data_IF_490844129523
#
_entry.id   IF_490844129523
#
_cell.length_a   1.000
_cell.length_b   1.000
_cell.length_c   1.000
_cell.angle_alpha   90.00
_cell.angle_beta   90.00
_cell.angle_gamma   90.00
#
_symmetry.space_group_name_H-M   'P 1'
#
loop_
_entity.id
_entity.type
_entity.pdbx_description
1 polymer ?
#
# COMPACT_ATOMS: atom_id res chain seq x y z
N UNK A 1 10.05 3.57 -10.12
CA UNK A 1 9.59 4.57 -9.21
C UNK A 1 8.56 3.93 -7.41
N UNK A 2 9.09 3.94 -6.67
CA UNK A 2 8.03 3.68 -5.51
C UNK A 2 7.24 4.77 -4.70
N UNK A 3 6.11 4.27 -4.57
CA UNK A 3 4.78 5.05 -4.70
C UNK A 3 4.63 4.71 -2.91
N UNK A 4 4.81 5.58 -1.89
CA UNK A 4 4.37 5.13 -0.43
C UNK A 4 3.60 6.10 0.04
N UNK A 5 2.21 5.67 0.33
CA UNK A 5 1.63 6.69 1.43
C UNK A 5 2.07 7.12 2.36
N UNK A 6 1.47 8.41 2.31
CA UNK A 6 1.75 9.54 3.64
C UNK A 6 0.76 10.46 3.67
N UNK A 7 1.16 10.90 5.26
CA UNK A 7 -0.02 11.77 5.94
C UNK A 7 0.26 13.10 5.74
N UNK A 8 1.84 13.78 4.96
CA UNK A 8 2.19 14.95 4.84
C UNK A 8 3.41 14.75 4.23
N UNK A 9 4.19 15.41 3.84
CA UNK A 9 5.53 15.44 3.61
C UNK A 9 6.31 15.03 4.26
N UNK A 10 6.90 13.37 4.11
CA UNK A 10 7.35 12.34 4.76
C UNK A 10 7.24 11.66 5.78
N UNK A 11 5.85 12.28 6.36
CA UNK A 11 5.42 11.62 7.11
C UNK A 11 4.50 10.19 7.40
N UNK A 12 4.61 9.53 8.13
CA UNK A 12 4.68 7.80 8.07
C UNK A 12 4.18 7.68 9.44
N UNK A 13 3.18 8.33 10.32
CA UNK A 13 2.61 8.15 11.69
C UNK A 13 1.57 8.55 11.45
N UNK A 14 0.43 7.83 11.95
CA UNK A 14 -0.72 8.68 12.63
C UNK A 14 -1.42 9.90 13.44
N UNK A 15 -0.11 10.26 13.79
CA UNK A 15 -0.36 11.57 14.66
C UNK A 15 -0.16 12.73 13.84
N UNK A 16 0.05 12.63 12.71
CA UNK A 16 -0.40 13.48 11.74
C UNK A 16 -2.20 14.07 11.80
N UNK A 17 -2.52 15.60 11.26
CA UNK A 17 -4.19 15.98 11.14
C UNK A 17 -4.53 15.22 10.33
N UNK A 18 -5.80 14.86 11.12
CA UNK A 18 -7.09 14.08 9.94
C UNK A 18 -6.90 12.80 10.40
N UNK A 19 -6.51 12.03 11.06
CA UNK A 19 -7.11 11.11 11.65
C UNK A 19 -7.48 10.82 13.13
N UNK A 20 -8.72 9.82 13.27
CA UNK A 20 -9.84 10.09 14.38
C UNK A 20 -9.37 8.90 14.97
N UNK A 21 -9.89 8.73 16.32
CA UNK A 21 -10.21 7.60 17.29
C UNK A 21 -11.00 7.05 16.45
N UNK A 22 -11.08 5.53 16.40
CA UNK A 22 -11.91 4.43 15.84
C UNK A 22 -12.20 3.08 17.05
N UNK A 23 -13.74 3.40 17.06
CA UNK A 23 -14.18 2.44 18.39
C UNK A 23 -14.54 1.77 18.26
N UNK A 24 -14.35 0.71 16.91
CA UNK A 24 -14.97 -0.53 16.40
C UNK A 24 -13.57 -1.51 16.30
N UNK A 25 -14.30 -2.42 16.82
CA UNK A 25 -12.92 -3.45 17.58
C UNK A 25 -12.41 -3.89 16.33
N UNK A 26 -11.23 -4.30 16.62
CA UNK A 26 -10.24 -5.16 15.75
C UNK A 26 -11.08 -6.55 15.42
N UNK A 27 -10.58 -7.01 14.41
CA UNK A 27 -11.09 -8.62 14.20
C UNK A 27 -10.12 -9.40 15.71
N UNK A 28 -10.78 -10.53 16.20
CA UNK A 28 -9.56 -11.22 17.12
C UNK A 28 -8.46 -11.53 15.83
N UNK A 29 -8.39 -12.09 14.67
CA UNK A 29 -7.15 -12.18 13.40
C UNK A 29 -6.14 -11.44 13.62
N UNK A 30 -6.68 -10.09 13.33
CA UNK A 30 -6.14 -8.63 13.32
C UNK A 30 -5.04 -8.94 14.64
N UNK A 31 -6.01 -8.77 15.90
CA UNK A 31 -5.23 -8.78 16.90
C UNK A 31 -4.09 -9.65 17.09
N UNK A 32 -4.38 -11.03 17.31
CA UNK A 32 -3.32 -12.18 17.51
C UNK A 32 -2.42 -11.78 16.07
N UNK A 33 -2.41 -11.21 15.08
CA UNK A 33 -1.65 -11.13 14.07
C UNK A 33 -0.40 -10.02 14.73
N UNK A 34 -1.24 -8.68 15.07
CA UNK A 34 -0.50 -7.83 15.90
C UNK A 34 0.35 -8.42 16.75
N UNK A 35 -0.32 -8.74 17.90
CA UNK A 35 0.68 -9.53 19.16
C UNK A 35 1.82 -10.00 18.42
N UNK A 36 1.22 -11.35 17.94
CA UNK A 36 2.70 -12.08 17.02
C UNK A 36 3.44 -11.26 16.56
N UNK A 37 3.31 -10.11 15.64
CA UNK A 37 4.46 -9.35 15.28
C UNK A 37 5.15 -8.81 16.08
N UNK A 38 4.82 -8.10 17.34
CA UNK A 38 5.28 -7.31 18.69
C UNK A 38 6.16 -8.36 18.85
N UNK A 39 6.23 -9.73 19.37
CA UNK A 39 6.79 -11.29 19.59
C UNK A 39 8.20 -11.41 18.70
N UNK A 40 7.90 -11.08 17.32
CA UNK A 40 8.63 -11.76 16.09
C UNK A 40 9.93 -10.36 16.51
N UNK A 41 10.94 -11.21 16.16
CA UNK A 41 12.58 -9.85 15.81
C UNK A 41 12.51 -9.68 14.79
N UNK A 42 11.48 -9.83 13.64
CA UNK A 42 11.19 -9.10 12.53
C UNK A 42 10.32 -8.17 12.43
N UNK A 43 9.54 -7.91 13.82
CA UNK A 43 8.36 -7.17 13.93
C UNK A 43 7.24 -7.10 12.99
N UNK A 44 6.82 -8.34 12.11
CA UNK A 44 5.95 -8.72 11.43
C UNK A 44 6.23 -8.44 9.80
N UNK A 45 7.60 -7.75 9.33
CA UNK A 45 7.97 -7.76 7.90
C UNK A 45 8.08 -8.62 7.03
N UNK A 46 7.79 -10.14 7.34
CA UNK A 46 7.78 -10.83 6.63
C UNK A 46 6.04 -11.10 6.19
N UNK A 47 5.26 -11.04 6.72
CA UNK A 47 4.11 -11.25 6.58
C UNK A 47 2.95 -10.40 5.61
N UNK A 48 3.58 -10.11 4.89
CA UNK A 48 3.15 -9.38 3.33
C UNK A 48 3.16 -9.94 2.39
N UNK A 49 1.48 -10.14 1.66
CA UNK A 49 0.92 -10.48 0.21
C UNK A 49 1.22 -9.40 -0.47
N UNK A 50 1.56 -10.13 -1.62
CA UNK A 50 2.03 -9.45 -2.90
C UNK A 50 1.27 -9.30 -3.95
N UNK A 51 1.01 -8.75 -5.09
CA UNK A 51 1.23 -9.18 -6.69
C UNK A 51 1.95 -8.03 -7.69
N UNK A 52 1.90 -8.78 -8.77
CA UNK A 52 2.50 -7.94 -9.76
C UNK A 52 1.82 -7.99 -11.18
N UNK A 53 1.52 -7.09 -11.67
CA UNK A 53 0.45 -6.78 -12.96
C UNK A 53 0.63 -5.73 -14.11
N UNK A 54 0.09 -5.54 -14.99
CA UNK A 54 0.51 -4.32 -16.00
C UNK A 54 -0.12 -3.53 -16.17
N UNK A 55 0.53 -2.27 -16.56
CA UNK A 55 -0.74 -1.43 -17.16
C UNK A 55 0.19 -1.17 -18.70
N UNK A 56 -0.80 -0.25 -19.52
CA UNK A 56 -0.12 0.27 -20.28
C UNK A 56 0.91 1.24 -20.12
N UNK A 57 1.95 1.62 -20.64
CA UNK A 57 3.27 2.34 -21.18
C UNK A 57 2.55 3.54 -22.45
N UNK A 58 3.84 4.73 -21.88
CA UNK A 58 4.49 4.99 -21.13
C UNK A 58 3.73 5.71 -19.82
N UNK A 59 4.65 5.48 -18.68
CA UNK A 59 3.50 6.14 -17.46
C UNK A 59 3.14 7.23 -17.33
N UNK A 60 1.96 6.90 -17.05
CA UNK A 60 1.56 8.84 -16.75
C UNK A 60 1.35 8.35 -15.09
N UNK A 61 2.58 9.21 -14.76
CA UNK A 61 2.86 9.40 -13.77
C UNK A 61 1.68 10.31 -12.69
N UNK A 62 1.47 11.71 -13.08
CA UNK A 62 0.26 11.64 -12.14
C UNK A 62 -0.90 11.24 -12.60
N UNK A 63 -1.15 10.60 -13.53
CA UNK A 63 -2.49 9.80 -13.79
C UNK A 63 -2.31 8.49 -12.85
N UNK A 64 -1.54 7.55 -12.38
CA UNK A 64 -0.98 6.60 -11.74
C UNK A 64 -1.35 6.83 -10.60
N UNK A 65 -0.91 8.18 -10.29
CA UNK A 65 -0.85 8.83 -8.60
C UNK A 65 -1.99 8.88 -7.73
N UNK A 66 -3.36 9.49 -8.89
CA UNK A 66 -4.54 9.91 -8.60
C UNK A 66 -5.07 8.44 -8.75
N UNK A 67 -4.88 7.12 -9.36
CA UNK A 67 -5.74 5.90 -9.34
C UNK A 67 -5.18 5.70 -8.43
N UNK A 68 -4.33 5.51 -7.69
CA UNK A 68 -3.87 4.74 -6.52
C UNK A 68 -4.18 5.88 -5.31
N UNK A 69 -4.88 7.11 -5.20
CA UNK A 69 -4.95 8.12 -4.05
C UNK A 69 -6.63 7.69 -4.15
N UNK A 70 -7.27 7.72 -5.43
CA UNK A 70 -8.96 6.88 -5.69
C UNK A 70 -8.99 5.42 -4.71
N UNK A 71 -7.98 4.71 -5.25
CA UNK A 71 -8.07 3.11 -4.86
C UNK A 71 -8.09 3.15 -3.10
N UNK A 72 -7.13 4.26 -2.56
CA UNK A 72 -6.93 4.32 -1.09
C UNK A 72 -8.22 4.87 -0.62
N UNK A 73 -8.84 6.00 -1.17
CA UNK A 73 -10.00 6.58 -0.68
C UNK A 73 -10.99 5.72 -0.54
N UNK A 74 -11.10 5.00 -1.79
CA UNK A 74 -12.25 3.70 -1.48
C UNK A 74 -12.41 2.62 -0.55
N UNK A 75 -10.81 2.10 -0.28
CA UNK A 75 -10.78 0.96 0.68
C UNK A 75 -10.34 1.80 2.17
N UNK A 76 -11.35 1.75 3.06
CA UNK A 76 -11.16 2.18 4.55
C UNK A 76 -9.91 1.27 5.05
N UNK A 77 -9.66 -0.08 5.40
CA UNK A 77 -8.12 -0.53 5.71
C UNK A 77 -7.16 -0.09 5.39
N UNK A 78 -7.27 0.88 4.01
CA UNK A 78 -5.77 1.13 3.25
C UNK A 78 -5.55 3.01 4.71
N UNK A 79 -6.46 2.84 4.51
CA UNK A 79 -6.52 4.76 5.71
C UNK A 79 -6.84 4.59 6.93
N UNK A 80 -6.60 3.02 7.38
CA UNK A 80 -6.82 2.54 9.14
C UNK A 80 -5.27 2.07 9.52
N UNK A 81 -5.03 2.30 10.75
CA UNK A 81 -3.89 2.19 11.63
C UNK A 81 -4.44 1.27 12.86
N UNK A 82 -3.82 0.24 13.55
CA UNK A 82 -4.02 -0.37 14.29
C UNK A 82 -2.53 -0.35 15.28
N UNK A 83 -3.16 -0.44 16.52
CA UNK A 83 -1.59 -0.34 17.67
C UNK A 83 -1.58 -0.84 18.97
N UNK A 84 -1.13 -1.53 19.03
CA UNK A 84 -1.05 -1.99 20.69
C UNK A 84 0.02 -1.03 21.65
N UNK A 85 -0.51 -0.90 22.53
CA UNK A 85 0.65 -0.18 23.77
C UNK A 85 1.34 -1.48 24.39
N UNK A 86 2.55 -1.48 24.15
CA UNK A 86 3.39 -2.29 24.90
C UNK A 86 3.31 -2.76 26.27
N UNK A 87 3.25 -1.48 27.38
CA UNK A 87 3.33 -1.40 28.59
C UNK A 87 1.76 -2.26 28.80
N UNK A 88 0.88 -1.93 28.28
CA UNK A 88 -0.40 -1.82 29.30
C UNK A 88 -1.46 -3.43 28.36
N UNK A 89 -0.66 -3.84 26.54
CA UNK A 89 -1.73 -4.70 25.58
C UNK A 89 -2.86 -4.23 25.53
N UNK A 90 -3.36 -2.76 25.79
CA UNK A 90 -4.28 -2.16 24.90
C UNK A 90 -4.55 -2.24 23.43
N UNK A 91 -5.36 -1.93 23.25
CA UNK A 91 -5.54 -1.92 21.74
C UNK A 91 -5.97 -0.69 21.23
N UNK A 92 -5.56 0.04 20.38
CA UNK A 92 -6.29 1.34 19.81
C UNK A 92 -6.34 1.56 18.27
N UNK A 93 -7.15 1.75 17.67
CA UNK A 93 -7.48 2.16 16.33
C UNK A 93 -7.76 3.40 15.60
N UNK A 94 -7.41 4.01 14.58
CA UNK A 94 -7.19 5.18 14.24
C UNK A 94 -7.66 5.14 12.90
N UNK A 95 -8.02 5.99 12.26
CA UNK A 95 -8.85 6.03 10.84
C UNK A 95 -8.86 7.64 10.32
N UNK A 96 -8.36 7.46 9.22
CA UNK A 96 -7.99 8.66 8.45
C UNK A 96 -9.43 8.57 7.32
N UNK A 97 -9.88 10.38 7.32
CA UNK A 97 -10.88 10.33 6.49
C UNK A 97 -10.40 10.10 5.02
N UNK A 98 -11.10 9.99 3.73
CA UNK A 98 -11.33 10.16 2.27
C UNK A 98 -10.29 11.43 1.92
N UNK A 99 -9.22 11.37 1.44
CA UNK A 99 -8.28 12.61 0.83
C UNK A 99 -7.44 13.03 1.57
N UNK A 100 -7.24 12.41 3.06
CA UNK A 100 -6.43 12.85 3.83
C UNK A 100 -4.97 12.01 3.48
N UNK A 101 -4.81 11.04 2.99
CA UNK A 101 -3.47 10.50 2.42
C UNK A 101 -3.26 10.70 1.25
N UNK A 102 -1.95 11.49 1.57
CA UNK A 102 -1.21 11.61 0.13
C UNK A 102 0.00 10.61 -0.38
N UNK A 103 0.66 10.60 -1.39
CA UNK A 103 1.96 9.76 -1.63
C UNK A 103 3.04 10.77 -2.31
N UNK A 104 3.83 9.39 -0.99
CA UNK A 104 4.82 9.80 -1.19
C UNK A 104 6.32 9.40 -2.54
N UNK A 105 6.94 10.30 -3.68
CA UNK A 105 7.48 9.47 -4.55
C UNK A 105 8.75 8.89 -4.40
N UNK A 106 9.24 8.48 -4.89
CA UNK A 106 10.97 8.23 -4.62
C UNK A 106 11.26 7.40 -5.97
N UNK A 107 12.42 8.20 -7.01
CA UNK A 107 12.85 7.76 -8.05
C UNK A 107 13.87 7.01 -7.82
N UNK A 108 14.24 5.96 -8.26
CA UNK A 108 15.15 4.91 -7.98
C UNK A 108 15.84 4.80 -9.34
N UNK A 109 17.46 4.45 -9.07
CA UNK A 109 18.31 4.30 -10.24
C UNK A 109 18.22 2.95 -10.67
N UNK A 110 18.32 3.29 -11.96
CA UNK A 110 18.46 2.17 -12.89
C UNK A 110 19.07 0.41 -12.56
N UNK A 111 18.17 -0.48 -12.46
CA UNK A 111 18.65 -1.74 -12.17
C UNK A 111 19.25 -2.43 -13.32
N UNK A 112 20.36 -3.05 -13.63
CA UNK A 112 20.75 -3.59 -14.78
C UNK A 112 20.16 -4.93 -14.56
N UNK A 113 20.12 -5.86 -13.49
CA UNK A 113 19.86 -7.25 -13.68
C UNK A 113 18.50 -7.52 -12.19
N UNK A 114 17.78 -8.20 -13.31
CA UNK A 114 16.66 -8.57 -12.49
C UNK A 114 17.01 -9.38 -10.73
N UNK A 115 18.07 -9.84 -10.53
CA UNK A 115 18.48 -10.10 -9.12
C UNK A 115 17.79 -8.64 -8.31
N UNK A 116 18.72 -7.83 -8.82
CA UNK A 116 18.83 -6.39 -7.81
C UNK A 116 17.47 -5.66 -8.27
N UNK A 117 16.47 -5.82 -8.69
CA UNK A 117 14.95 -5.13 -8.52
C UNK A 117 14.76 -6.48 -7.55
N UNK A 118 14.62 -7.79 -7.83
CA UNK A 118 14.13 -8.50 -6.60
C UNK A 118 14.29 -7.85 -5.35
N UNK A 119 15.92 -8.03 -4.77
CA UNK A 119 16.06 -7.57 -3.80
C UNK A 119 15.85 -6.44 -3.32
N UNK A 120 15.83 -5.16 -4.10
CA UNK A 120 14.82 -3.90 -3.68
C UNK A 120 13.46 -4.26 -3.33
N UNK A 121 13.08 -4.79 -4.12
CA UNK A 121 11.43 -5.08 -4.10
C UNK A 121 11.50 -5.64 -2.60
N UNK A 122 12.50 -6.64 -2.56
CA UNK A 122 11.95 -7.49 -0.95
C UNK A 122 12.09 -6.21 -0.15
N UNK A 123 13.88 -5.72 -0.12
CA UNK A 123 13.78 -4.97 1.31
C UNK A 123 13.18 -3.90 1.32
N UNK A 124 12.42 -3.11 0.13
CA UNK A 124 11.80 -2.29 0.51
C UNK A 124 10.23 -2.50 1.24
N UNK A 125 10.14 -4.11 0.60
CA UNK A 125 8.40 -4.28 1.14
C UNK A 125 8.68 -4.95 2.60
N UNK A 126 9.93 -5.41 2.64
CA UNK A 126 10.02 -5.61 4.13
C UNK A 126 9.88 -4.75 5.28
N UNK A 127 10.84 -3.42 4.57
CA UNK A 127 10.46 -2.29 5.31
C UNK A 127 9.12 -1.70 5.62
N UNK A 128 8.30 -1.49 4.31
CA UNK A 128 7.35 -0.30 4.50
C UNK A 128 5.83 -1.77 4.67
N UNK A 129 6.04 -2.69 4.70
CA UNK A 129 4.87 -3.91 5.31
C UNK A 129 4.36 -4.20 6.45
N UNK A 130 5.33 -3.55 7.34
CA UNK A 130 5.60 -4.12 8.82
C UNK A 130 3.87 -3.97 9.39
N UNK A 131 2.22 -4.44 10.13
CA UNK A 131 1.57 -4.23 10.20
C UNK A 131 1.82 -3.28 11.79
N UNK A 132 2.70 -3.18 12.42
CA UNK A 132 3.15 -2.06 13.41
C UNK A 132 3.46 -0.53 13.10
N UNK A 133 3.51 -0.58 12.07
CA UNK A 133 3.56 0.80 11.39
C UNK A 133 2.74 1.28 10.26
N UNK A 134 2.03 2.10 10.27
CA UNK A 134 1.75 2.47 8.96
C UNK A 134 2.44 3.03 7.75
N UNK A 135 1.87 2.96 6.64
CA UNK A 135 1.26 2.32 5.93
C UNK A 135 1.18 0.86 5.88
N UNK A 136 1.78 0.25 6.32
CA UNK A 136 1.58 -1.38 5.92
C UNK A 136 1.42 -1.91 4.77
N UNK A 137 1.60 -1.11 3.52
CA UNK A 137 1.13 -1.39 1.93
C UNK A 137 2.57 -0.06 1.26
N UNK A 138 2.96 -0.77 0.11
CA UNK A 138 3.32 0.26 -0.91
C UNK A 138 3.30 -0.49 -2.37
N UNK A 139 2.94 0.63 -3.42
CA UNK A 139 3.70 0.10 -4.71
C UNK A 139 4.77 0.59 -5.53
N UNK A 140 5.12 -0.16 -6.08
CA UNK A 140 6.47 -0.49 -6.82
C UNK A 140 5.87 -0.58 -8.66
N UNK A 141 6.24 1.06 -9.43
CA UNK A 141 6.90 0.76 -11.01
C UNK A 141 7.73 0.18 -11.24
N UNK A 142 7.80 -0.62 -12.19
CA UNK A 142 9.25 -0.80 -13.14
C UNK A 142 9.15 -0.51 -14.53
N UNK A 143 9.46 0.41 -14.99
CA UNK A 143 9.68 1.19 -16.05
C UNK A 143 10.69 0.78 -17.02
N UNK A 144 10.68 -0.12 -18.30
CA UNK A 144 11.40 -0.67 -19.20
C UNK A 144 11.91 0.33 -19.95
N UNK A 145 13.21 0.43 -20.53
CA UNK A 145 13.39 1.06 -21.14
C UNK A 145 13.07 1.06 -22.58
N UNK A 146 12.70 0.35 -23.27
CA UNK A 146 11.62 0.42 -24.38
C UNK A 146 10.22 1.11 -23.87
N UNK A 147 9.67 1.43 -24.17
CA UNK A 147 8.67 2.52 -23.87
C UNK A 147 7.35 1.87 -24.59
N UNK A 148 8.07 1.27 -25.38
CA UNK A 148 6.51 0.21 -26.64
C UNK A 148 6.13 -0.82 -25.54
N UNK A 149 6.64 -1.19 -24.34
CA UNK A 149 6.48 -2.19 -23.33
C UNK A 149 5.80 -2.10 -22.25
N UNK A 150 5.03 -2.62 -21.55
CA UNK A 150 4.01 -1.88 -20.65
C UNK A 150 4.48 -1.91 -19.41
N UNK A 151 4.45 -1.49 -18.65
CA UNK A 151 4.73 -1.08 -16.91
C UNK A 151 4.20 -2.05 -16.15
N UNK A 152 5.38 -2.68 -15.67
CA UNK A 152 4.99 -3.44 -14.71
C UNK A 152 4.99 -2.83 -13.18
N UNK A 153 3.77 -3.42 -12.39
CA UNK A 153 3.52 -2.62 -11.01
C UNK A 153 3.48 -3.82 -10.31
N UNK A 154 4.27 -3.54 -9.09
CA UNK A 154 4.23 -4.37 -7.78
C UNK A 154 3.47 -3.38 -6.95
N UNK A 155 2.93 -4.38 -5.96
CA UNK A 155 2.10 -3.90 -4.64
C UNK A 155 2.22 -5.27 -3.69
N UNK A 156 2.87 -4.46 -2.53
CA UNK A 156 2.50 -5.04 -1.24
C UNK A 156 2.25 -4.95 0.25
N UNK A 157 1.09 -5.72 0.47
CA UNK A 157 0.37 -5.07 1.85
C UNK A 157 0.31 -6.29 3.23
N UNK A 158 0.82 -5.76 3.95
CA UNK A 158 0.55 -7.07 5.65
C UNK A 158 -0.65 -7.50 5.47
N UNK A 159 -0.64 -8.90 5.78
CA UNK A 159 -2.05 -9.76 5.79
C UNK A 159 -2.97 -9.47 6.96
N UNK A 160 -2.41 -8.44 7.56
CA UNK A 160 -3.65 -7.62 8.53
C UNK A 160 -4.43 -6.65 7.43
N UNK A 161 -4.13 -6.14 6.51
CA UNK A 161 -4.98 -5.31 5.99
C UNK A 161 -5.66 -5.69 4.56
N UNK A 162 -5.47 -6.83 4.06
CA UNK A 162 -5.48 -7.42 2.85
C UNK A 162 -5.19 -8.72 3.17
N UNK A 163 -6.56 -9.81 2.18
CA UNK A 163 -6.25 -11.46 2.11
C UNK A 163 -6.06 -11.51 0.82
N UNK A 164 -5.90 -12.64 0.63
CA UNK A 164 -5.49 -13.44 -0.53
C UNK A 164 -6.60 -12.90 -1.66
N UNK A 165 -7.58 -12.75 -1.70
CA UNK A 165 -9.03 -12.35 -2.88
C UNK A 165 -8.46 -11.11 -3.27
N UNK A 166 -8.49 -10.17 -2.15
CA UNK A 166 -8.12 -8.87 -1.97
C UNK A 166 -7.00 -8.29 -2.77
N UNK A 167 -5.98 -8.92 -2.65
CA UNK A 167 -4.47 -8.78 -3.15
C UNK A 167 -4.91 -9.21 -5.16
N UNK A 168 -6.00 -9.95 -5.43
CA UNK A 168 -5.92 -9.94 -6.41
C UNK A 168 -6.74 -9.25 -7.35
N UNK A 169 -7.55 -8.40 -6.36
CA UNK A 169 -8.81 -7.43 -7.15
C UNK A 169 -7.95 -6.05 -7.31
N UNK A 170 -6.77 -6.02 -6.57
CA UNK A 170 -6.17 -4.69 -6.30
C UNK A 170 -5.54 -4.53 -7.78
N UNK A 171 -5.37 -5.39 -8.43
CA UNK A 171 -5.02 -5.36 -10.09
C UNK A 171 -5.68 -4.93 -10.53
N UNK A 172 -7.26 -5.48 -10.74
CA UNK A 172 -8.27 -5.17 -11.61
C UNK A 172 -8.71 -4.19 -10.79
N UNK A 173 -9.05 -3.28 -9.89
CA UNK A 173 -9.34 -1.68 -9.48
C UNK A 173 -7.74 -1.03 -10.23
N UNK A 174 -6.91 -0.90 -9.74
CA UNK A 174 -5.49 -0.18 -9.90
C UNK A 174 -5.51 0.47 -11.78
N UNK A 175 -5.79 -0.85 -13.02
CA UNK A 175 -5.64 -0.76 -13.95
C UNK A 175 -6.93 -0.08 -14.55
N UNK A 176 -8.07 -0.40 -13.77
CA UNK A 176 -9.63 0.46 -14.23
C UNK A 176 -9.41 1.68 -13.69
N UNK A 177 -9.26 2.01 -13.08
CA UNK A 177 -9.09 3.59 -12.43
C UNK A 177 -7.72 4.30 -13.02
N UNK A 178 -6.55 3.42 -13.21
CA UNK A 178 -5.58 4.07 -14.28
C UNK A 178 -6.00 4.47 -15.35
N UNK A 179 -6.68 3.68 -16.08
CA UNK A 179 -7.47 3.92 -17.27
C UNK A 179 -8.25 4.76 -17.52
N UNK A 180 -9.21 5.20 -16.43
CA UNK A 180 -10.15 6.21 -16.29
C UNK A 180 -9.24 7.61 -16.38
N UNK A 181 -8.52 7.27 -15.45
CA UNK A 181 -7.21 9.22 -15.49
C UNK A 181 -6.54 9.01 -16.63
N UNK A 182 -6.46 8.24 -17.48
CA UNK A 182 -5.86 8.69 -19.00
C UNK A 182 -7.45 9.19 -19.97
N UNK A 183 -8.22 9.30 -19.32
CA UNK A 183 -9.35 9.15 -20.26
C UNK A 183 -10.82 8.47 -20.86
N UNK A 184 -9.83 7.10 -20.41
CA UNK A 184 -11.00 5.96 -20.86
C UNK A 184 -12.32 6.49 -20.02
N UNK A 185 -13.37 5.35 -20.02
CA UNK A 185 -14.61 4.81 -19.14
C UNK A 185 -14.52 5.11 -18.10
N UNK A 186 -15.61 5.42 -17.23
CA UNK A 186 -15.70 5.08 -15.74
C UNK A 186 -14.97 3.87 -15.40
N UNK A 187 -14.28 3.80 -14.21
CA UNK A 187 -13.83 2.41 -13.74
C UNK A 187 -14.93 1.74 -13.15
N UNK A 188 -15.18 1.01 -13.43
CA UNK A 188 -15.92 -0.64 -13.49
C UNK A 188 -15.39 -1.27 -12.14
N UNK A 189 -15.66 -1.01 -10.89
CA UNK A 189 -15.45 -1.58 -9.64
C UNK A 189 -16.29 -2.40 -8.82
N UNK A 190 -15.64 -3.16 -8.29
CA UNK A 190 -16.99 -4.18 -7.53
C UNK A 190 -17.54 -3.42 -6.39
N UNK A 191 -18.68 -3.82 -6.22
CA UNK A 191 -19.21 -2.81 -4.52
C UNK A 191 -17.96 -3.19 -3.61
N UNK A 192 -17.54 -2.46 -2.89
CA UNK A 192 -16.62 -2.22 -1.61
C UNK A 192 -17.52 -2.38 -0.34
#
# INVERSE_FOLDING_TARGET
TEWIPSVGPHARTPEAAGWQPDTRPTSYVHEAHLRTSLGSPRRGRESWLGAAFEVAGPLNKPAFRNAVLKWIDRHEAMRSSASIDEATGEMSRVTAAPGAIDIWQVEQERCAESSEVFEHLQYLFDEFTSPLIWPAYAFVTLEPLDQTRPITVFFAADHSIIDGLSTVLVAHEIVALYGEELGGPPAALFEA
#
